data_IF_931198729508
#
_entry.id   IF_931198729508
#
_cell.length_a   1.000
_cell.length_b   1.000
_cell.length_c   1.000
_cell.angle_alpha   90.00
_cell.angle_beta   90.00
_cell.angle_gamma   90.00
#
_symmetry.space_group_name_H-M   'P 1'
#
loop_
_entity.id
_entity.type
_entity.pdbx_description
1 polymer ?
#
# COMPACT_ATOMS: atom_id res chain seq x y z
N UNK A 1 -27.97 21.05 -80.24
CA UNK A 1 -27.78 22.37 -79.47
C UNK A 1 -28.70 21.84 -78.37
N UNK A 2 -28.30 22.49 -77.12
CA UNK A 2 -28.91 22.47 -76.28
C UNK A 2 -28.87 21.09 -75.06
N UNK A 3 -28.94 21.02 -74.12
CA UNK A 3 -27.67 21.63 -73.04
C UNK A 3 -27.72 20.86 -71.72
N UNK A 4 -26.84 20.47 -71.76
CA UNK A 4 -26.24 19.93 -70.08
C UNK A 4 -26.66 19.86 -68.65
N UNK A 5 -27.78 19.54 -68.33
CA UNK A 5 -28.25 20.30 -66.78
C UNK A 5 -27.95 19.77 -65.54
N UNK A 6 -26.57 20.10 -65.06
CA UNK A 6 -26.08 19.26 -63.94
C UNK A 6 -26.27 20.52 -62.61
N UNK A 7 -27.98 20.26 -62.83
CA UNK A 7 -27.97 20.98 -61.09
C UNK A 7 -27.40 20.26 -59.62
N UNK A 8 -26.74 20.05 -59.36
CA UNK A 8 -26.36 20.51 -57.87
C UNK A 8 -26.95 19.55 -57.07
N UNK A 9 -26.01 18.28 -56.57
CA UNK A 9 -26.27 17.29 -55.24
C UNK A 9 -24.92 18.56 -54.51
N UNK A 10 -25.88 19.30 -53.77
CA UNK A 10 -25.17 20.15 -52.60
C UNK A 10 -24.69 18.91 -51.38
N UNK A 11 -23.64 18.58 -51.38
CA UNK A 11 -23.15 17.67 -50.43
C UNK A 11 -23.86 18.59 -48.83
N UNK A 12 -24.40 17.79 -48.02
CA UNK A 12 -25.25 18.11 -46.60
C UNK A 12 -23.67 18.27 -45.45
N UNK A 13 -23.14 20.01 -45.65
CA UNK A 13 -22.59 19.68 -44.88
C UNK A 13 -22.66 19.80 -43.19
N UNK A 14 -22.43 18.77 -42.50
CA UNK A 14 -22.20 18.14 -40.84
C UNK A 14 -21.76 19.30 -40.39
N UNK A 15 -22.54 20.29 -39.40
CA UNK A 15 -22.16 21.55 -38.62
C UNK A 15 -20.67 20.89 -38.11
N UNK A 16 -19.27 21.88 -37.95
CA UNK A 16 -18.56 21.60 -37.44
C UNK A 16 -18.93 21.47 -35.79
N UNK A 17 -19.92 21.73 -35.21
CA UNK A 17 -20.62 21.54 -33.95
C UNK A 17 -20.36 20.02 -33.69
N UNK A 18 -21.26 18.99 -34.67
CA UNK A 18 -21.27 17.75 -34.40
C UNK A 18 -20.05 16.80 -34.40
N UNK A 19 -19.47 17.51 -34.76
CA UNK A 19 -17.77 16.64 -35.05
C UNK A 19 -17.30 16.84 -33.80
N UNK A 20 -16.96 18.04 -33.06
CA UNK A 20 -16.77 18.45 -31.52
C UNK A 20 -16.77 17.73 -30.54
N UNK A 21 -18.62 17.56 -30.57
CA UNK A 21 -19.44 17.10 -28.97
C UNK A 21 -18.62 16.02 -29.03
N UNK A 22 -18.95 14.78 -30.33
CA UNK A 22 -18.77 13.18 -29.96
C UNK A 22 -16.81 13.20 -29.97
N UNK A 23 -16.21 14.13 -30.11
CA UNK A 23 -14.71 13.30 -29.79
C UNK A 23 -14.01 14.25 -28.55
N UNK A 24 -14.63 14.82 -28.01
CA UNK A 24 -15.04 15.11 -26.40
C UNK A 24 -15.40 13.96 -25.81
N UNK A 25 -16.90 13.71 -25.47
CA UNK A 25 -17.12 12.35 -25.56
C UNK A 25 -16.43 11.37 -25.43
N UNK A 26 -16.02 11.20 -26.55
CA UNK A 26 -14.80 9.56 -27.08
C UNK A 26 -14.03 9.61 -26.17
N UNK A 27 -12.92 10.90 -26.02
CA UNK A 27 -11.56 11.72 -25.17
C UNK A 27 -11.81 10.86 -23.60
N UNK A 28 -12.91 11.70 -22.92
CA UNK A 28 -13.66 11.62 -21.69
C UNK A 28 -13.50 10.07 -21.45
N UNK A 29 -14.59 9.00 -22.41
CA UNK A 29 -14.49 7.84 -21.82
C UNK A 29 -13.11 6.74 -21.83
N UNK A 30 -12.20 7.24 -22.71
CA UNK A 30 -10.98 7.29 -23.09
C UNK A 30 -9.86 6.94 -21.74
N UNK A 31 -10.22 8.42 -21.13
CA UNK A 31 -9.56 9.10 -20.03
C UNK A 31 -10.32 7.70 -18.61
N UNK A 32 -11.73 7.58 -18.63
CA UNK A 32 -11.92 7.14 -17.85
C UNK A 32 -11.88 5.71 -17.56
N UNK A 33 -11.55 4.84 -19.17
CA UNK A 33 -10.78 2.99 -19.20
C UNK A 33 -9.47 3.38 -18.95
N UNK A 34 -8.70 4.58 -18.88
CA UNK A 34 -7.13 4.52 -18.41
C UNK A 34 -7.41 5.00 -17.39
N UNK A 35 -7.99 5.84 -16.46
CA UNK A 35 -8.16 6.10 -15.10
C UNK A 35 -8.70 5.24 -13.82
N UNK A 36 -9.14 4.10 -14.32
CA UNK A 36 -9.00 3.55 -13.18
C UNK A 36 -7.71 2.89 -12.44
N UNK A 37 -7.06 3.69 -11.93
CA UNK A 37 -5.67 3.34 -11.49
C UNK A 37 -5.95 3.03 -10.09
N UNK A 38 -6.96 1.62 -9.81
CA UNK A 38 -7.04 1.09 -8.42
C UNK A 38 -6.36 2.11 -7.46
N UNK A 39 -6.99 2.84 -6.85
CA UNK A 39 -6.64 3.42 -5.41
C UNK A 39 -5.54 2.09 -5.06
N UNK A 40 -4.22 1.76 -4.73
CA UNK A 40 -3.13 0.91 -4.33
C UNK A 40 -3.26 0.85 -3.43
N UNK A 41 -4.00 -0.39 -2.72
CA UNK A 41 -4.23 -0.48 -1.10
C UNK A 41 -3.32 -2.27 -1.08
N UNK A 42 -2.12 -1.43 -1.27
CA UNK A 42 -1.03 -3.02 -0.76
C UNK A 42 -1.49 -3.57 0.57
N UNK A 43 -1.07 -4.76 -0.07
CA UNK A 43 -0.94 -5.89 1.33
C UNK A 43 -0.08 -5.56 2.40
N UNK A 44 -0.03 -5.31 3.49
CA UNK A 44 1.62 -4.72 4.50
C UNK A 44 1.08 -5.84 5.47
N UNK A 45 2.58 -5.95 6.32
CA UNK A 45 2.42 -6.82 7.66
C UNK A 45 3.51 -5.78 9.08
N UNK A 46 2.13 -5.87 9.58
CA UNK A 46 3.00 -5.28 11.14
C UNK A 46 3.58 -6.21 12.10
N UNK A 47 4.37 -6.64 12.44
CA UNK A 47 4.89 -7.36 13.80
C UNK A 47 5.19 -6.39 14.55
N UNK A 48 4.58 -7.03 16.31
CA UNK A 48 4.38 -6.06 17.24
C UNK A 48 5.96 -6.15 17.83
N UNK A 49 6.48 -7.92 17.13
CA UNK A 49 8.28 -7.63 17.74
C UNK A 49 8.85 -7.99 16.83
N UNK A 50 10.23 -7.42 16.25
CA UNK A 50 11.18 -8.01 15.26
C UNK A 50 12.42 -9.23 16.01
N UNK A 51 12.37 -9.17 17.02
CA UNK A 51 13.87 -9.69 17.93
C UNK A 51 13.87 -10.70 17.29
N UNK A 52 15.25 -11.00 16.63
CA UNK A 52 16.18 -12.04 16.10
C UNK A 52 15.90 -13.18 17.56
N UNK A 53 15.43 -14.99 16.93
CA UNK A 53 15.28 -15.75 17.94
C UNK A 53 14.08 -15.97 18.70
N UNK A 54 13.03 -14.76 18.38
CA UNK A 54 12.11 -14.20 19.21
C UNK A 54 10.66 -14.74 18.67
N UNK A 55 9.31 -14.56 18.82
CA UNK A 55 8.14 -14.55 18.44
C UNK A 55 7.56 -13.29 18.75
N UNK A 56 6.93 -13.59 17.38
CA UNK A 56 5.78 -12.13 17.19
C UNK A 56 4.60 -12.40 16.13
N UNK A 57 3.36 -11.63 16.68
CA UNK A 57 2.22 -11.42 16.41
C UNK A 57 2.63 -10.62 14.58
N UNK A 58 2.43 -11.46 13.86
CA UNK A 58 2.18 -10.56 12.48
C UNK A 58 1.13 -10.81 12.16
N UNK A 59 0.63 -9.21 11.88
CA UNK A 59 -0.98 -9.05 11.05
C UNK A 59 -1.11 -8.39 10.03
N UNK A 60 -1.35 -8.96 9.04
CA UNK A 60 -1.48 -8.51 7.91
C UNK A 60 -2.39 -7.85 7.51
N UNK A 61 -2.28 -6.33 6.78
CA UNK A 61 -3.70 -5.78 6.71
C UNK A 61 -3.66 -6.04 5.21
N UNK A 62 -4.86 -6.35 5.04
CA UNK A 62 -5.60 -7.05 3.25
C UNK A 62 -6.83 -6.19 3.15
N UNK A 63 -6.20 -5.00 2.56
CA UNK A 63 -7.96 -4.19 1.68
C UNK A 63 -8.72 -5.19 0.33
N UNK A 64 -9.69 -5.00 -0.16
CA UNK A 64 -9.88 -5.07 -1.33
C UNK A 64 -9.67 -4.08 -2.24
N UNK A 65 -9.09 -4.98 -3.52
CA UNK A 65 -8.51 -4.23 -4.89
C UNK A 65 -9.95 -3.98 -5.97
N UNK A 66 -10.91 -4.85 -5.59
CA UNK A 66 -11.74 -4.98 -6.31
C UNK A 66 -12.94 -3.79 -6.40
N UNK A 67 -13.75 -3.13 -7.19
CA UNK A 67 -14.76 -2.30 -7.10
C UNK A 67 -16.11 -3.25 -6.91
N UNK A 68 -15.84 -4.67 -7.79
CA UNK A 68 -16.92 -5.16 -7.92
C UNK A 68 -16.88 -6.79 -7.23
N UNK A 69 -15.52 -7.36 -7.38
CA UNK A 69 -16.01 -8.69 -6.71
C UNK A 69 -15.37 -8.40 -5.26
N UNK A 70 -15.54 -9.84 -4.62
CA UNK A 70 -15.23 -9.54 -3.18
C UNK A 70 -14.12 -10.68 -3.12
N UNK A 71 -12.99 -10.15 -1.73
CA UNK A 71 -12.40 -10.95 -1.84
C UNK A 71 -12.65 -12.04 -0.95
N UNK A 72 -11.70 -13.28 -1.16
CA UNK A 72 -12.48 -14.57 -0.52
C UNK A 72 -11.63 -15.87 0.21
N UNK A 73 -10.69 -15.26 -0.31
CA UNK A 73 -9.29 -15.90 -0.14
C UNK A 73 -8.17 -15.51 0.02
N UNK A 74 -7.07 -15.53 1.17
CA UNK A 74 -5.99 -14.73 0.99
C UNK A 74 -5.11 -15.98 2.03
N UNK A 75 -3.75 -16.14 1.19
CA UNK A 75 -2.83 -17.08 1.24
C UNK A 75 -1.49 -16.33 1.27
N UNK A 76 -1.00 -16.53 2.82
CA UNK A 76 0.78 -15.99 3.03
C UNK A 76 1.25 -16.97 3.17
N UNK A 77 2.77 -17.23 2.34
CA UNK A 77 3.69 -18.50 2.05
C UNK A 77 4.82 -17.36 2.98
N UNK A 78 5.28 -18.76 3.69
CA UNK A 78 5.70 -18.23 4.58
C UNK A 78 7.75 -18.91 4.18
N UNK A 79 8.64 -18.18 5.02
CA UNK A 79 9.86 -18.84 4.42
C UNK A 79 9.99 -20.10 4.51
N UNK A 80 10.85 -20.54 3.61
CA UNK A 80 11.46 -21.65 3.57
C UNK A 80 13.05 -21.99 4.18
N UNK A 81 13.81 -21.06 3.45
CA UNK A 81 15.29 -21.49 3.78
C UNK A 81 15.12 -20.76 5.17
N UNK A 82 14.72 -19.73 6.10
CA UNK A 82 14.48 -19.83 7.50
C UNK A 82 13.02 -19.61 8.04
N UNK A 83 12.56 -20.90 8.29
CA UNK A 83 11.34 -21.20 8.63
C UNK A 83 10.67 -20.83 9.77
N UNK A 84 9.83 -21.11 9.98
CA UNK A 84 8.98 -20.38 11.64
C UNK A 84 8.67 -21.83 11.82
N UNK A 85 9.31 -21.88 13.31
CA UNK A 85 8.91 -23.70 13.77
C UNK A 85 7.63 -23.53 14.07
N UNK A 86 6.93 -22.50 14.74
CA UNK A 86 5.61 -22.29 14.87
C UNK A 86 4.88 -21.43 14.56
N UNK A 87 3.91 -21.76 14.28
CA UNK A 87 2.71 -20.49 13.45
C UNK A 87 1.24 -21.23 13.76
N UNK A 88 0.34 -20.10 14.27
CA UNK A 88 -0.91 -20.33 14.96
C UNK A 88 -1.54 -19.14 14.18
N UNK A 89 -2.47 -19.40 13.65
CA UNK A 89 -3.72 -18.26 13.16
C UNK A 89 -4.25 -17.44 14.38
N UNK A 90 -4.62 -16.42 14.68
CA UNK A 90 -5.67 -15.93 15.42
C UNK A 90 -6.96 -15.88 14.75
N UNK A 91 -8.11 -16.47 15.22
CA UNK A 91 -9.28 -16.49 14.67
C UNK A 91 -9.89 -15.40 14.64
N UNK A 92 -10.70 -15.25 13.33
CA UNK A 92 -11.13 -14.11 12.75
C UNK A 92 -12.76 -14.72 12.56
N UNK A 93 -14.01 -13.99 12.52
CA UNK A 93 -15.50 -14.40 12.62
C UNK A 93 -15.56 -14.37 11.12
N UNK A 94 -16.11 -15.35 10.72
CA UNK A 94 -16.45 -15.67 8.94
C UNK A 94 -15.37 -16.25 9.09
N UNK A 95 -14.04 -16.35 8.90
CA UNK A 95 -13.12 -16.84 8.10
C UNK A 95 -12.50 -18.13 8.70
N UNK A 96 -12.34 -19.14 7.91
CA UNK A 96 -11.60 -20.06 8.13
C UNK A 96 -10.18 -20.06 7.84
N UNK A 97 -9.27 -20.28 9.17
CA UNK A 97 -7.50 -20.36 8.94
C UNK A 97 -7.20 -21.68 8.71
N UNK A 98 -6.20 -22.40 7.58
CA UNK A 98 -5.60 -23.12 7.75
C UNK A 98 -4.15 -23.02 7.40
N UNK A 99 -3.40 -23.92 8.09
CA UNK A 99 -1.95 -24.22 8.38
C UNK A 99 -1.40 -25.03 8.16
N UNK A 100 -1.01 -24.78 6.26
CA UNK A 100 0.07 -25.88 5.70
C UNK A 100 0.82 -26.24 6.18
N UNK A 101 1.31 -27.72 6.40
CA UNK A 101 2.64 -27.85 6.57
C UNK A 101 2.99 -28.73 5.80
N UNK A 102 4.43 -29.07 5.83
CA UNK A 102 5.38 -30.05 4.35
C UNK A 102 7.21 -29.78 4.33
N UNK A 103 7.47 -30.77 4.10
CA UNK A 103 9.01 -30.64 3.88
C UNK A 103 9.34 -29.49 3.14
N UNK A 104 10.44 -29.13 4.28
CA UNK A 104 11.28 -27.79 3.40
C UNK A 104 12.13 -28.82 1.92
N UNK A 105 12.37 -27.48 1.58
CA UNK A 105 13.38 -28.11 0.09
C UNK A 105 14.64 -28.60 1.32
N UNK A 106 15.09 -27.81 1.50
CA UNK A 106 16.71 -28.69 2.07
C UNK A 106 16.25 -28.53 4.02
N UNK A 107 17.01 -29.30 4.44
CA UNK A 107 17.27 -29.03 6.07
C UNK A 107 17.50 -27.48 6.25
N UNK A 108 17.58 -27.51 7.68
CA UNK A 108 17.58 -26.12 8.12
C UNK A 108 18.18 -26.39 9.79
N UNK A 109 18.98 -25.85 9.70
CA UNK A 109 19.54 -25.65 11.65
C UNK A 109 18.70 -24.66 11.78
N UNK A 110 17.88 -24.96 13.54
CA UNK A 110 17.58 -23.77 14.09
C UNK A 110 18.29 -24.00 15.61
N UNK A 111 18.79 -23.52 16.11
CA UNK A 111 18.68 -23.82 17.65
C UNK A 111 19.58 -24.84 17.97
N UNK A 112 20.14 -25.78 17.18
CA UNK A 112 20.86 -26.88 17.41
C UNK A 112 20.30 -27.90 16.66
N UNK A 113 19.32 -27.90 16.30
CA UNK A 113 18.06 -28.51 15.66
C UNK A 113 17.96 -28.60 14.07
N UNK A 114 17.65 -29.99 14.08
CA UNK A 114 17.66 -30.15 12.27
C UNK A 114 16.24 -30.34 12.05
N UNK A 115 15.79 -29.12 11.38
CA UNK A 115 14.52 -29.20 11.22
C UNK A 115 14.10 -29.27 9.73
N UNK A 116 13.66 -30.61 9.38
CA UNK A 116 12.68 -30.66 7.76
C UNK A 116 11.17 -30.84 7.51
N UNK A 117 10.91 -30.15 8.24
CA UNK A 117 9.27 -30.10 8.13
C UNK A 117 8.87 -28.44 9.16
N UNK A 118 8.24 -27.46 8.21
CA UNK A 118 7.86 -26.35 8.61
C UNK A 118 6.53 -26.09 8.19
N UNK A 119 5.52 -25.04 8.73
CA UNK A 119 4.50 -24.90 8.90
C UNK A 119 5.00 -23.69 7.02
N UNK A 120 4.54 -24.34 5.93
CA UNK A 120 4.88 -23.20 4.56
C UNK A 120 3.72 -22.24 4.19
N UNK A 121 2.67 -22.22 4.58
CA UNK A 121 1.40 -21.57 4.60
C UNK A 121 0.73 -20.90 4.64
N UNK A 122 0.10 -20.02 5.39
CA UNK A 122 -1.61 -19.76 5.82
C UNK A 122 -2.89 -19.35 5.08
N UNK A 123 -4.05 -20.07 5.39
CA UNK A 123 -4.79 -19.80 4.35
C UNK A 123 -5.73 -19.27 4.66
N UNK A 124 -6.70 -18.13 4.89
CA UNK A 124 -7.46 -17.83 5.15
C UNK A 124 -8.60 -17.74 4.22
N UNK A 125 -9.62 -18.75 4.25
CA UNK A 125 -11.03 -18.17 3.45
C UNK A 125 -12.08 -17.88 3.97
N UNK A 126 -12.97 -16.84 3.22
CA UNK A 126 -13.98 -16.60 3.89
C UNK A 126 -15.59 -17.55 3.97
N UNK A 127 -15.72 -17.84 5.29
CA UNK A 127 -17.24 -18.98 4.99
C UNK A 127 -18.45 -18.68 4.36
N UNK A 128 -18.41 -17.65 4.12
CA UNK A 128 -19.64 -16.65 2.83
C UNK A 128 -19.23 -15.49 2.75
N UNK A 129 -20.22 -14.58 1.79
CA UNK A 129 -20.09 -13.81 0.73
C UNK A 129 -20.29 -12.50 1.65
N UNK A 130 -20.92 -12.72 2.72
CA UNK A 130 -21.35 -11.58 3.66
C UNK A 130 -19.84 -11.24 4.68
N UNK A 131 -19.19 -12.31 5.00
CA UNK A 131 -17.95 -12.40 5.67
C UNK A 131 -16.65 -12.00 4.71
N UNK A 132 -16.89 -12.31 3.08
CA UNK A 132 -15.63 -11.72 1.89
C UNK A 132 -15.87 -9.69 1.76
N UNK A 133 -14.86 -9.69 1.35
CA UNK A 133 -14.48 -8.54 1.97
C UNK A 133 -14.95 -7.30 0.25
N UNK A 134 -15.69 -6.49 0.56
CA UNK A 134 -16.13 -5.64 -0.81
C UNK A 134 -15.29 -4.39 -0.67
N UNK A 135 -15.48 -3.71 -1.51
CA UNK A 135 -14.53 -2.61 -2.32
C UNK A 135 -14.00 -1.90 -1.64
N UNK A 136 -14.80 -1.20 -0.11
CA UNK A 136 -14.54 -0.08 0.67
C UNK A 136 -13.85 -1.07 2.14
N UNK A 137 -13.51 -2.41 2.23
CA UNK A 137 -13.95 -2.65 3.31
C UNK A 137 -11.75 -3.57 3.21
N UNK A 138 -11.67 -3.97 4.27
CA UNK A 138 -10.31 -4.05 4.90
C UNK A 138 -10.54 -5.08 5.63
N UNK A 139 -9.48 -6.00 5.95
CA UNK A 139 -9.30 -7.04 7.03
C UNK A 139 -8.05 -7.40 7.84
N UNK A 140 -7.81 -7.41 9.16
CA UNK A 140 -6.83 -8.05 9.91
C UNK A 140 -6.57 -9.11 9.59
N UNK A 141 -5.70 -10.37 9.13
CA UNK A 141 -4.94 -11.37 9.40
C UNK A 141 -3.69 -11.38 10.41
N UNK A 142 -4.11 -12.05 11.30
CA UNK A 142 -3.03 -12.13 12.54
C UNK A 142 -2.07 -13.24 12.34
N UNK A 143 -1.14 -13.80 12.72
CA UNK A 143 -0.50 -15.15 13.14
C UNK A 143 0.42 -14.53 13.92
N UNK A 144 0.59 -15.65 14.61
CA UNK A 144 1.82 -16.03 15.70
C UNK A 144 2.53 -16.39 15.16
N UNK A 145 4.13 -15.68 15.08
CA UNK A 145 5.47 -16.94 14.23
C UNK A 145 6.46 -17.37 15.22
N UNK A 146 6.94 -18.05 15.44
CA UNK A 146 8.32 -18.26 16.68
C UNK A 146 9.26 -18.62 15.57
N UNK A 147 10.72 -18.23 16.21
CA UNK A 147 11.71 -18.41 15.42
C UNK A 147 12.24 -17.68 14.52
N UNK A 148 12.14 -16.49 14.77
CA UNK A 148 12.12 -15.26 13.73
C UNK A 148 13.55 -15.30 13.51
N UNK A 149 14.58 -15.55 12.17
CA UNK A 149 15.68 -15.56 11.77
C UNK A 149 16.63 -14.59 12.47
N UNK A 150 17.96 -14.26 12.04
CA UNK A 150 19.01 -13.89 12.57
C UNK A 150 18.85 -12.22 12.10
N UNK A 151 19.58 -11.17 13.59
CA UNK A 151 19.47 -9.50 12.90
C UNK A 151 19.59 -9.17 11.49
N UNK A 152 18.87 -8.17 11.00
CA UNK A 152 19.19 -8.08 9.07
C UNK A 152 18.85 -8.54 8.11
N UNK A 153 18.00 -10.21 8.78
CA UNK A 153 17.11 -10.58 7.81
C UNK A 153 15.86 -9.86 7.33
N UNK A 154 16.00 -9.98 5.98
CA UNK A 154 14.49 -9.37 5.38
C UNK A 154 13.59 -10.52 4.89
N UNK A 155 12.50 -10.52 5.95
CA UNK A 155 11.25 -11.72 5.60
C UNK A 155 10.63 -11.16 4.49
N UNK A 156 10.06 -12.00 3.47
CA UNK A 156 9.56 -11.56 2.41
C UNK A 156 8.21 -12.34 2.99
N UNK A 157 7.13 -12.17 2.52
CA UNK A 157 5.60 -12.87 3.05
C UNK A 157 5.07 -12.91 1.66
N UNK A 158 5.21 -13.21 0.84
CA UNK A 158 4.24 -13.19 -0.68
C UNK A 158 2.95 -13.35 -0.24
N UNK A 159 1.74 -12.57 -0.89
CA UNK A 159 0.38 -12.85 -0.66
C UNK A 159 -0.32 -13.09 -1.93
N UNK A 160 -1.20 -14.47 -1.81
CA UNK A 160 -2.26 -14.33 -3.33
C UNK A 160 -3.66 -14.16 -2.51
N UNK A 161 -3.91 -13.14 -3.23
CA UNK A 161 -5.86 -12.44 -2.38
C UNK A 161 -6.39 -13.45 -3.72
N UNK A 162 -7.66 -14.30 -3.64
CA UNK A 162 -8.62 -14.31 -4.45
C UNK A 162 -9.57 -13.94 -4.25
N UNK A 163 -10.29 -13.32 -5.31
CA UNK A 163 -11.21 -12.87 -5.63
C UNK A 163 -12.84 -13.35 -5.85
N UNK A 164 -14.34 -13.72 -5.81
CA UNK A 164 -14.91 -13.74 -6.10
C UNK A 164 -15.38 -13.90 -7.52
N UNK A 165 -14.88 -13.24 -8.23
CA UNK A 165 -14.91 -13.37 -9.71
C UNK A 165 -14.17 -14.38 -10.53
N UNK A 166 -13.33 -15.02 -9.52
CA UNK A 166 -11.98 -16.05 -10.22
C UNK A 166 -10.50 -15.61 -10.46
N UNK A 167 -10.59 -14.12 -10.21
CA UNK A 167 -9.37 -13.26 -10.63
C UNK A 167 -8.36 -13.58 -9.36
N UNK A 168 -7.45 -12.99 -9.26
CA UNK A 168 -6.24 -13.21 -8.59
C UNK A 168 -5.30 -12.09 -8.45
N UNK A 169 -5.17 -11.64 -7.30
CA UNK A 169 -3.78 -10.53 -7.10
C UNK A 169 -2.41 -11.06 -6.42
N UNK A 170 -1.46 -10.88 -6.81
CA UNK A 170 -0.10 -11.60 -6.22
C UNK A 170 0.75 -10.60 -5.77
N UNK A 171 0.92 -10.60 -4.29
CA UNK A 171 1.70 -9.42 -3.64
C UNK A 171 2.94 -10.41 -3.47
N UNK A 172 4.06 -10.41 -4.32
CA UNK A 172 5.38 -11.36 -4.52
C UNK A 172 6.52 -11.06 -5.19
N UNK A 173 6.33 -9.60 -5.25
CA UNK A 173 7.81 -8.95 -5.99
C UNK A 173 8.43 -8.87 -4.36
N UNK A 174 9.93 -9.54 -4.05
CA UNK A 174 10.47 -9.57 -2.88
C UNK A 174 11.36 -7.73 -2.95
N UNK A 175 11.15 -7.73 -1.87
CA UNK A 175 11.86 -6.51 -0.96
C UNK A 175 13.28 -6.37 -1.05
N UNK A 176 13.83 -6.11 -1.73
CA UNK A 176 15.20 -6.66 -1.82
C UNK A 176 16.37 -5.43 -1.25
N UNK A 177 15.19 -4.31 -0.79
CA UNK A 177 15.84 -2.90 -0.25
C UNK A 177 15.15 -2.13 0.39
N UNK A 178 15.30 -1.93 2.01
CA UNK A 178 14.39 -1.33 2.81
C UNK A 178 13.56 0.11 2.35
N UNK A 179 12.95 0.08 2.21
CA UNK A 179 12.39 1.98 1.64
C UNK A 179 12.37 1.88 0.08
N UNK A 180 12.43 0.62 -0.22
CA UNK A 180 12.10 0.81 -2.07
C UNK A 180 10.82 -0.29 -2.46
N UNK A 181 9.52 0.34 -2.42
CA UNK A 181 8.50 -1.10 -2.43
C UNK A 181 7.94 -0.86 -4.08
N UNK A 182 8.43 -2.22 -5.00
CA UNK A 182 7.63 -2.53 -5.57
C UNK A 182 5.94 -2.29 -5.58
N UNK A 183 5.64 -2.56 -7.21
CA UNK A 183 4.21 -2.00 -7.03
C UNK A 183 3.30 -2.93 -6.73
N UNK A 184 3.89 -4.43 -7.07
CA UNK A 184 3.31 -5.83 -6.59
C UNK A 184 4.26 -5.94 -5.41
N UNK A 185 4.42 -5.52 -4.00
CA UNK A 185 5.63 -5.89 -3.47
C UNK A 185 4.87 -6.74 -2.80
N UNK A 186 6.06 -8.14 -1.97
CA UNK A 186 5.36 -9.12 -0.90
C UNK A 186 6.01 -7.98 0.46
N UNK A 187 4.58 -8.20 1.13
CA UNK A 187 4.61 -7.70 2.64
C UNK A 187 5.36 -7.88 2.89
N UNK A 188 6.31 -7.38 3.92
CA UNK A 188 8.05 -7.31 4.29
C UNK A 188 8.75 -6.97 5.72
N UNK A 189 9.01 -7.23 6.76
CA UNK A 189 9.67 -6.50 7.81
C UNK A 189 11.11 -7.41 7.70
N UNK A 190 11.89 -6.55 8.37
CA UNK A 190 13.65 -6.34 8.91
C UNK A 190 13.42 -7.31 10.60
N UNK A 191 14.37 -8.37 10.54
CA UNK A 191 14.31 -9.24 11.97
C UNK A 191 15.47 -7.87 12.42
N UNK A 192 15.41 -7.37 13.57
CA UNK A 192 16.02 -6.58 15.06
C UNK A 192 17.07 -7.41 15.98
N UNK A 193 18.18 -6.99 16.23
CA UNK A 193 18.66 -7.75 16.98
C UNK A 193 18.04 -8.51 18.26
N UNK A 194 18.80 -9.86 18.83
CA UNK A 194 17.91 -10.20 20.29
C UNK A 194 18.12 -9.41 21.48
N UNK A 195 16.49 -9.26 22.01
CA UNK A 195 16.48 -8.52 22.77
C UNK A 195 16.33 -6.91 22.88
N UNK A 196 16.17 -6.39 21.42
CA UNK A 196 15.93 -5.36 21.24
C UNK A 196 14.74 -4.82 20.98
N UNK A 197 13.43 -5.63 21.71
CA UNK A 197 11.79 -5.47 21.94
C UNK A 197 11.79 -4.04 23.13
N UNK A 198 11.47 -2.96 22.44
CA UNK A 198 10.82 -1.98 23.35
C UNK A 198 11.21 -0.51 22.55
N UNK A 199 11.75 -0.67 21.31
CA UNK A 199 11.81 1.05 20.94
C UNK A 199 11.64 1.30 19.73
N UNK A 200 10.52 2.57 20.14
CA UNK A 200 10.46 3.22 18.87
C UNK A 200 11.88 4.15 18.85
N UNK A 201 12.27 4.17 16.88
CA UNK A 201 13.81 4.95 16.91
C UNK A 201 13.66 5.76 17.99
N UNK A 202 14.57 5.62 18.88
CA UNK A 202 15.30 6.65 19.61
C UNK A 202 16.79 6.86 18.70
N UNK A 203 17.22 7.89 18.00
CA UNK A 203 18.28 8.75 17.39
C UNK A 203 18.87 8.21 18.90
N UNK A 204 20.70 7.18 18.11
CA UNK A 204 21.80 7.73 18.95
C UNK A 204 22.03 8.85 19.51
N UNK A 205 21.58 9.36 20.76
CA UNK A 205 22.39 10.05 21.72
C UNK A 205 23.53 9.39 22.44
N UNK A 206 25.02 9.17 21.64
CA UNK A 206 25.99 9.11 22.34
C UNK A 206 26.36 10.18 23.48
N UNK A 207 25.77 9.79 24.96
CA UNK A 207 25.98 10.52 25.86
C UNK A 207 27.01 9.57 27.40
N UNK A 208 28.38 9.77 27.23
CA UNK A 208 29.43 9.39 28.29
C UNK A 208 28.95 9.73 29.26
N UNK A 209 28.88 8.48 30.24
CA UNK A 209 28.79 8.78 32.01
C UNK A 209 29.38 9.80 32.50
N UNK A 210 29.23 10.22 33.20
CA UNK A 210 29.59 10.87 34.10
C UNK A 210 28.71 11.11 35.59
N UNK A 211 28.60 10.42 36.94
CA UNK A 211 28.23 10.88 38.36
C UNK A 211 28.57 11.94 38.11
N UNK A 212 27.92 12.77 39.03
CA UNK A 212 27.93 13.45 40.47
C UNK A 212 26.91 13.53 40.63
N UNK A 213 26.99 13.82 42.60
CA UNK A 213 25.74 14.08 43.27
C UNK A 213 25.22 15.41 43.73
N UNK A 214 23.78 15.59 44.27
CA UNK A 214 23.54 16.63 45.30
C UNK A 214 23.06 18.04 45.41
N UNK A 215 21.86 17.83 46.00
CA UNK A 215 20.46 19.00 46.59
C UNK A 215 21.29 20.34 46.23
N UNK A 216 20.27 21.53 46.16
CA UNK A 216 19.95 22.40 46.92
C UNK A 216 19.23 23.48 46.22
N UNK A 217 17.99 23.54 47.23
CA UNK A 217 17.14 24.02 47.02
C UNK A 217 17.07 25.80 46.90
N UNK A 218 16.18 26.64 46.01
CA UNK A 218 16.34 28.05 45.92
C UNK A 218 14.50 28.52 45.04
N UNK A 219 13.72 29.00 45.54
CA UNK A 219 12.14 29.30 45.18
C UNK A 219 12.88 30.74 44.68
N UNK A 220 12.36 31.16 43.62
CA UNK A 220 11.62 32.37 43.12
C UNK A 220 11.06 32.69 41.91
N UNK A 221 9.39 32.54 41.96
CA UNK A 221 8.48 33.47 40.85
C UNK A 221 8.98 34.85 40.55
N UNK A 222 8.93 35.60 39.61
CA UNK A 222 7.77 35.69 38.97
C UNK A 222 8.41 36.52 37.54
N UNK A 223 6.93 36.30 36.37
CA UNK A 223 6.17 37.24 36.04
C UNK A 223 6.46 36.90 34.50
N UNK A 224 5.77 36.40 33.88
CA UNK A 224 4.96 36.58 32.42
C UNK A 224 5.31 37.09 31.19
N UNK A 225 5.00 36.34 29.93
CA UNK A 225 4.94 36.88 28.54
C UNK A 225 5.75 35.93 27.39
N UNK A 226 4.73 35.96 26.35
CA UNK A 226 5.26 35.45 25.48
C UNK A 226 6.03 34.72 24.34
N UNK A 227 6.13 33.43 24.55
CA UNK A 227 5.36 32.98 22.61
C UNK A 227 5.24 31.44 22.12
N UNK A 228 4.19 31.56 21.52
CA UNK A 228 3.59 30.23 21.11
C UNK A 228 4.37 30.24 19.61
N UNK A 229 5.43 29.39 19.96
CA UNK A 229 6.37 28.50 18.66
C UNK A 229 5.62 27.49 17.79
N UNK A 230 4.91 27.83 16.99
CA UNK A 230 4.21 26.94 15.98
C UNK A 230 5.70 26.13 14.93
N UNK A 231 6.51 25.17 15.72
CA UNK A 231 7.72 24.95 14.85
C UNK A 231 6.52 23.63 13.81
N UNK A 232 6.17 24.46 12.49
CA UNK A 232 6.02 23.90 11.34
C UNK A 232 7.20 24.45 10.52
N UNK A 233 7.67 22.88 10.21
CA UNK A 233 8.74 22.81 9.75
C UNK A 233 8.72 21.95 8.21
N UNK A 234 8.30 23.08 7.28
CA UNK A 234 7.56 22.53 6.12
C UNK A 234 8.76 23.16 5.20
N UNK A 235 9.51 21.44 4.94
CA UNK A 235 10.65 21.99 3.69
C UNK A 235 10.70 22.81 2.21
N UNK A 236 10.85 23.35 1.98
CA UNK A 236 10.45 24.51 0.84
C UNK A 236 10.82 24.10 -0.79
N UNK A 237 10.47 22.48 -0.87
CA UNK A 237 10.73 21.50 -2.61
C UNK A 237 9.09 21.96 -2.95
N UNK A 238 7.48 21.83 -2.05
CA UNK A 238 6.43 21.41 -2.82
C UNK A 238 6.06 22.26 -3.73
N UNK A 239 5.94 24.09 -3.51
CA UNK A 239 5.53 24.80 -4.12
C UNK A 239 5.45 25.23 -5.56
N UNK A 240 6.46 24.75 -6.32
CA UNK A 240 7.12 24.99 -7.75
C UNK A 240 5.54 24.40 -8.29
N UNK A 241 5.92 23.10 -7.75
CA UNK A 241 4.73 22.02 -8.93
C UNK A 241 3.00 22.55 -8.80
N UNK A 242 2.99 22.99 -7.28
CA UNK A 242 1.55 23.91 -7.51
C UNK A 242 0.93 24.94 -8.12
N UNK A 243 2.37 25.93 -8.37
CA UNK A 243 1.84 27.07 -9.39
C UNK A 243 1.85 26.47 -10.65
N UNK A 244 2.57 25.72 -11.18
CA UNK A 244 2.47 25.51 -12.40
C UNK A 244 1.23 24.82 -12.76
N UNK A 245 0.51 23.76 -11.71
CA UNK A 245 -0.75 23.33 -11.86
C UNK A 245 -1.46 24.61 -11.92
N UNK A 246 -1.64 25.52 -11.21
CA UNK A 246 -2.78 26.47 -10.85
C UNK A 246 -2.61 26.92 -12.35
N UNK A 247 -1.22 27.66 -12.81
CA UNK A 247 -1.12 28.07 -14.07
C UNK A 247 -1.95 27.34 -15.28
N UNK A 248 -1.80 26.44 -15.31
CA UNK A 248 -2.21 25.50 -16.60
C UNK A 248 -3.85 25.03 -16.64
N UNK A 249 -4.44 25.04 -15.05
CA UNK A 249 -6.04 25.30 -15.22
C UNK A 249 -6.23 26.55 -15.53
N UNK A 250 -5.72 27.96 -14.94
CA UNK A 250 -6.34 28.92 -15.73
C UNK A 250 -6.36 29.48 -17.39
N UNK A 251 -5.12 28.43 -17.79
CA UNK A 251 -4.89 28.92 -19.23
C UNK A 251 -6.13 27.68 -19.87
N UNK A 252 -6.40 26.89 -19.23
CA UNK A 252 -7.50 25.76 -19.70
C UNK A 252 -8.97 26.78 -19.90
N UNK A 253 -9.49 26.98 -18.77
CA UNK A 253 -10.44 27.81 -18.87
C UNK A 253 -10.64 28.93 -19.22
N UNK A 254 -9.62 29.71 -19.57
CA UNK A 254 -9.26 30.51 -20.19
C UNK A 254 -9.89 30.43 -21.53
N UNK A 255 -9.46 29.26 -22.60
CA UNK A 255 -9.33 29.09 -23.73
C UNK A 255 -10.87 28.50 -24.33
N UNK A 256 -10.97 27.66 -22.92
CA UNK A 256 -12.81 27.40 -23.40
C UNK A 256 -13.72 28.17 -23.46
N UNK A 257 -13.74 29.38 -22.61
CA UNK A 257 -14.34 30.70 -22.81
C UNK A 257 -14.01 31.20 -23.61
N UNK A 258 -12.82 31.31 -24.26
CA UNK A 258 -12.67 32.22 -25.91
C UNK A 258 -13.24 31.55 -26.91
N UNK A 259 -13.52 30.09 -26.75
CA UNK A 259 -13.91 29.53 -27.96
C UNK A 259 -15.42 29.38 -27.72
N UNK A 260 -16.32 30.00 -26.59
CA UNK A 260 -17.55 30.29 -26.69
C UNK A 260 -18.24 31.18 -27.21
N UNK A 261 -17.24 32.13 -27.65
CA UNK A 261 -17.78 33.66 -28.01
C UNK A 261 -17.56 33.79 -29.53
N UNK A 262 -17.19 32.85 -30.79
CA UNK A 262 -17.00 32.86 -31.61
C UNK A 262 -17.99 32.26 -32.59
N UNK A 263 -19.63 32.15 -32.27
CA UNK A 263 -20.45 31.79 -32.84
C UNK A 263 -21.62 32.86 -32.53
N UNK A 264 -21.47 34.12 -32.99
CA UNK A 264 -22.47 34.97 -33.37
C UNK A 264 -22.23 36.03 -34.32
N UNK A 265 -22.74 35.51 -35.84
CA UNK A 265 -22.47 36.58 -37.30
C UNK A 265 -21.43 36.21 -37.87
#
# INVERSE_FOLDING_TARGET
MNHIDIASILPTRVPPAAVKTTAILAATTALMALGLGAASAHVSVTPDSTSAGGSAQLTFRVPSESETAFTNKVEVQLPTDTPFTSVRALPVEGWTAEIVRGDLPEPVMIEGAEITEAPLSVIWTADDEEHSLSAEEYQNFSLSARALPEEGTIINLPTIQSYSDGSVSNWDQPTEEIGVEPDDGAPSFVTTAEGAGHGAPSTETTEEATEESSAGTGEVEPAATEQASTASSTSPVTWIALIAGLVGLIAGVLAFIRSGKTRTN
#
